data_IF_556485714596
#
_entry.id   IF_556485714596
#
_cell.length_a   1.000
_cell.length_b   1.000
_cell.length_c   1.000
_cell.angle_alpha   90.00
_cell.angle_beta   90.00
_cell.angle_gamma   90.00
#
_symmetry.space_group_name_H-M   'P 1'
#
loop_
_entity.id
_entity.type
_entity.pdbx_description
1 polymer ?
#
# COMPACT_ATOMS: atom_id res chain seq x y z
N UNK A 1 -11.28 -10.37 -2.89
CA UNK A 1 -11.03 -9.89 -1.58
C UNK A 1 -11.18 -11.06 -0.57
N UNK A 2 -13.05 -11.05 -0.14
CA UNK A 2 -13.23 -11.75 0.78
C UNK A 2 -12.84 -13.30 1.17
N UNK A 3 -13.32 -13.93 0.31
CA UNK A 3 -12.67 -14.97 0.03
C UNK A 3 -11.20 -15.49 -0.17
N UNK A 4 -10.74 -14.37 -0.61
CA UNK A 4 -9.22 -14.46 -0.63
C UNK A 4 -8.62 -14.76 0.84
N UNK A 5 -8.66 -13.78 1.70
CA UNK A 5 -8.29 -13.53 2.88
C UNK A 5 -8.86 -14.73 3.75
N UNK A 6 -9.08 -15.91 3.26
CA UNK A 6 -10.01 -16.89 4.30
C UNK A 6 -11.33 -16.82 5.11
N UNK A 7 -12.23 -15.53 4.45
CA UNK A 7 -13.50 -15.67 5.10
C UNK A 7 -14.39 -16.32 4.42
N UNK A 8 -15.78 -17.02 4.93
CA UNK A 8 -16.25 -17.17 4.13
C UNK A 8 -17.77 -16.38 3.85
N UNK A 9 -17.73 -16.49 2.40
CA UNK A 9 -18.87 -15.94 1.61
C UNK A 9 -20.29 -16.27 1.00
N UNK A 10 -20.99 -15.50 1.71
CA UNK A 10 -22.11 -16.43 0.84
C UNK A 10 -23.08 -14.84 0.43
N UNK A 11 -24.31 -15.24 -0.28
CA UNK A 11 -25.26 -14.14 -0.92
C UNK A 11 -26.21 -14.86 -0.08
N UNK A 12 -26.96 -14.27 0.32
CA UNK A 12 -28.83 -14.29 1.27
C UNK A 12 -29.16 -13.43 0.29
N UNK A 13 -30.09 -13.64 -0.63
CA UNK A 13 -30.79 -13.15 -1.36
C UNK A 13 -32.91 -12.91 -0.18
N UNK A 14 -32.79 -13.65 0.27
CA UNK A 14 -33.84 -13.57 0.91
C UNK A 14 -33.77 -14.08 2.30
N UNK A 15 -34.18 -13.40 3.59
CA UNK A 15 -34.04 -13.85 4.96
C UNK A 15 -35.26 -14.68 5.27
N UNK A 16 -35.10 -15.77 5.83
CA UNK A 16 -36.52 -17.11 6.05
C UNK A 16 -37.60 -16.52 7.19
N UNK A 17 -38.11 -15.93 7.07
CA UNK A 17 -39.30 -15.85 8.51
C UNK A 17 -39.65 -13.97 8.46
N UNK A 18 -38.89 -13.07 7.65
CA UNK A 18 -38.60 -11.78 7.74
C UNK A 18 -40.15 -11.31 7.88
N UNK A 19 -41.23 -11.73 7.37
CA UNK A 19 -42.41 -11.63 6.78
C UNK A 19 -43.14 -11.87 8.25
N UNK A 20 -42.72 -12.57 9.08
CA UNK A 20 -43.53 -13.32 10.26
C UNK A 20 -42.79 -12.82 11.83
N UNK A 21 -41.24 -11.54 11.67
CA UNK A 21 -41.27 -10.56 12.45
C UNK A 21 -42.27 -9.71 13.00
N UNK A 22 -42.41 -9.78 14.24
CA UNK A 22 -43.51 -8.54 14.45
C UNK A 22 -42.96 -7.57 14.88
N UNK A 23 -42.84 -6.31 14.58
CA UNK A 23 -42.64 -4.81 14.74
C UNK A 23 -41.86 -4.36 13.73
N UNK A 24 -41.41 -5.23 12.38
CA UNK A 24 -41.13 -4.81 11.08
C UNK A 24 -41.49 -3.26 10.74
N UNK A 25 -40.63 -2.60 10.56
CA UNK A 25 -40.47 -1.16 10.13
C UNK A 25 -41.09 -1.29 8.43
N UNK A 26 -42.08 -0.25 7.45
CA UNK A 26 -42.08 0.17 6.12
C UNK A 26 -43.10 -1.45 5.76
N UNK A 27 -43.42 -1.97 6.39
CA UNK A 27 -44.52 -2.57 6.33
C UNK A 27 -45.51 -2.55 5.04
N UNK A 28 -46.00 -1.68 5.11
CA UNK A 28 -46.77 -0.76 4.44
C UNK A 28 -46.91 -0.51 3.27
N UNK A 29 -47.36 -0.13 2.32
CA UNK A 29 -47.13 0.84 1.07
C UNK A 29 -47.01 2.88 1.12
N UNK A 30 -48.21 2.89 2.74
CA UNK A 30 -48.34 4.06 2.46
C UNK A 30 -46.84 4.32 4.01
N UNK A 31 -46.55 3.80 4.57
CA UNK A 31 -45.20 4.02 5.81
C UNK A 31 -44.13 3.96 4.55
N UNK A 32 -44.03 3.40 3.61
CA UNK A 32 -42.58 3.49 2.06
C UNK A 32 -42.93 4.73 1.69
N UNK A 33 -44.06 5.18 0.80
CA UNK A 33 -44.03 6.26 0.39
C UNK A 33 -43.89 7.93 1.51
N UNK A 34 -44.42 7.37 2.47
CA UNK A 34 -43.56 8.40 3.86
C UNK A 34 -42.23 8.73 3.17
N UNK A 35 -41.71 7.06 4.01
CA UNK A 35 -40.07 6.91 3.34
C UNK A 35 -39.67 8.07 2.41
N UNK A 36 -40.53 7.08 2.19
CA UNK A 36 -39.87 8.07 0.45
C UNK A 36 -39.75 9.25 0.38
N UNK A 37 -40.77 10.29 0.68
CA UNK A 37 -40.88 11.13 0.54
C UNK A 37 -39.72 12.69 1.36
N UNK A 38 -39.58 11.50 2.79
CA UNK A 38 -37.98 12.29 3.48
C UNK A 38 -37.43 11.98 2.86
N UNK A 39 -37.05 10.60 1.70
CA UNK A 39 -35.15 10.55 0.92
C UNK A 39 -35.50 11.47 0.19
N UNK A 40 -36.69 11.78 -0.72
CA UNK A 40 -36.60 12.81 -1.48
C UNK A 40 -36.35 14.56 -0.99
N UNK A 41 -36.70 14.89 -0.10
CA UNK A 41 -36.16 16.05 0.62
C UNK A 41 -34.68 16.33 1.21
N UNK A 42 -34.02 14.99 1.47
CA UNK A 42 -33.17 14.94 2.13
C UNK A 42 -32.27 15.70 1.07
N UNK A 43 -30.84 16.23 1.54
CA UNK A 43 -30.14 16.79 1.01
C UNK A 43 -29.06 15.97 0.36
N UNK A 44 -28.20 16.30 -0.41
CA UNK A 44 -27.33 15.33 -1.26
C UNK A 44 -25.79 15.28 -0.06
N UNK A 45 -25.93 16.37 0.88
CA UNK A 45 -24.74 15.94 1.78
C UNK A 45 -25.43 14.69 2.80
N UNK A 46 -26.62 14.63 2.78
CA UNK A 46 -26.92 13.12 3.58
C UNK A 46 -26.85 12.09 2.75
N UNK A 47 -26.09 12.04 1.61
CA UNK A 47 -25.70 10.73 1.35
C UNK A 47 -23.91 10.97 1.05
N UNK A 48 -23.68 12.12 1.41
CA UNK A 48 -22.02 11.79 1.72
C UNK A 48 -21.39 10.81 2.69
N UNK A 49 -20.43 9.78 2.16
CA UNK A 49 -19.59 8.91 3.34
C UNK A 49 -19.42 9.35 4.26
N UNK A 50 -20.05 8.33 4.87
CA UNK A 50 -19.04 8.59 6.55
C UNK A 50 -19.55 9.70 7.11
N UNK A 51 -20.83 10.52 6.97
CA UNK A 51 -21.60 10.88 7.56
C UNK A 51 -22.01 10.00 9.00
N UNK A 52 -22.45 9.02 8.90
CA UNK A 52 -23.45 8.11 9.59
C UNK A 52 -22.59 7.33 10.15
N UNK A 53 -21.24 6.86 9.56
CA UNK A 53 -20.72 5.66 10.28
C UNK A 53 -19.00 6.99 11.14
N UNK A 54 -19.20 6.50 12.53
CA UNK A 54 -18.16 7.24 13.14
C UNK A 54 -16.60 5.90 12.91
N UNK A 55 -16.23 6.46 12.60
CA UNK A 55 -14.62 5.86 12.27
C UNK A 55 -14.16 5.32 13.99
N UNK A 56 -13.62 3.69 13.93
CA UNK A 56 -13.14 3.42 15.00
C UNK A 56 -11.87 4.07 14.46
N UNK A 57 -10.85 3.09 16.28
CA UNK A 57 -9.33 3.76 16.41
C UNK A 57 -8.53 1.94 15.50
N UNK A 58 -9.35 1.30 14.68
CA UNK A 58 -8.76 -0.10 13.64
C UNK A 58 -9.52 0.15 12.47
N UNK A 59 -10.14 1.50 12.26
CA UNK A 59 -10.59 1.73 10.40
C UNK A 59 -9.16 1.90 9.83
N UNK A 60 -9.12 1.42 8.95
CA UNK A 60 -8.32 1.22 7.61
C UNK A 60 -8.36 2.59 6.95
N UNK A 61 -7.28 3.31 6.50
CA UNK A 61 -7.37 4.33 5.87
C UNK A 61 -7.77 3.67 4.77
N UNK A 62 -8.83 4.63 3.69
CA UNK A 62 -9.85 4.43 2.50
C UNK A 62 -10.73 3.78 2.81
N UNK A 63 -11.30 3.08 4.22
CA UNK A 63 -12.29 2.36 3.82
C UNK A 63 -13.70 3.42 4.35
N UNK A 64 -15.00 2.84 4.09
CA UNK A 64 -16.34 3.97 4.63
C UNK A 64 -16.50 4.43 5.68
N UNK A 65 -15.63 4.36 6.55
CA UNK A 65 -15.84 5.20 7.70
C UNK A 65 -14.93 6.82 7.56
N UNK A 66 -14.11 6.38 6.81
CA UNK A 66 -12.94 7.45 6.61
C UNK A 66 -13.57 8.87 5.80
N UNK A 67 -13.09 9.46 6.35
CA UNK A 67 -13.96 11.23 6.31
C UNK A 67 -12.99 11.26 4.30
N UNK A 68 -12.31 10.14 3.94
CA UNK A 68 -11.31 10.55 2.80
C UNK A 68 -11.88 9.57 1.89
N UNK A 69 -12.88 8.85 2.28
CA UNK A 69 -13.47 7.87 1.10
C UNK A 69 -13.98 8.66 -0.18
N UNK A 70 -13.15 8.36 -1.16
CA UNK A 70 -13.47 8.81 -2.25
C UNK A 70 -13.16 10.73 -2.54
N UNK A 71 -12.28 11.04 -1.60
CA UNK A 71 -11.91 12.79 -1.75
C UNK A 71 -10.91 12.94 -1.72
N UNK A 72 -10.33 11.79 -2.40
CA UNK A 72 -8.84 12.09 -3.11
C UNK A 72 -9.22 12.41 -4.35
N UNK A 73 -10.27 12.90 -5.14
CA UNK A 73 -10.88 13.22 -6.49
C UNK A 73 -10.73 15.02 -6.35
N UNK A 74 -11.32 15.49 -4.53
CA UNK A 74 -11.46 16.96 -3.88
C UNK A 74 -10.45 17.45 -3.68
N UNK A 75 -9.31 16.78 -2.88
CA UNK A 75 -8.38 17.54 -2.43
C UNK A 75 -7.41 17.58 -3.54
N UNK A 76 -7.17 16.58 -4.29
CA UNK A 76 -6.25 17.94 -5.41
C UNK A 76 -6.85 18.63 -6.22
N UNK A 77 -8.16 19.69 -5.69
CA UNK A 77 -8.57 20.58 -6.48
C UNK A 77 -8.40 22.11 -5.41
N UNK A 78 -8.47 21.48 -4.12
CA UNK A 78 -8.37 22.50 -3.37
C UNK A 78 -7.49 22.61 -2.73
N UNK A 79 -6.38 23.56 -3.02
CA UNK A 79 -5.04 23.68 -2.26
C UNK A 79 -4.94 23.89 -0.91
N UNK A 80 -5.94 23.30 -0.09
CA UNK A 80 -6.23 23.48 1.53
C UNK A 80 -5.37 22.65 2.22
N UNK A 81 -4.83 23.21 2.67
CA UNK A 81 -3.48 22.82 4.11
C UNK A 81 -4.04 21.33 4.67
N UNK A 82 -3.50 20.25 4.50
CA UNK A 82 -3.82 19.37 5.59
C UNK A 82 -2.16 18.87 6.14
N UNK A 83 -2.18 18.86 7.22
CA UNK A 83 -1.24 18.44 8.03
C UNK A 83 -0.53 17.39 7.01
N UNK A 84 0.89 17.06 7.42
CA UNK A 84 1.36 15.84 6.87
C UNK A 84 1.35 14.73 7.13
N UNK A 85 0.23 14.25 6.49
CA UNK A 85 0.18 12.72 6.95
C UNK A 85 1.70 11.79 6.18
N UNK A 86 1.91 11.08 6.54
CA UNK A 86 3.31 10.34 6.02
C UNK A 86 3.03 9.77 4.51
N UNK A 87 3.33 11.00 3.49
CA UNK A 87 3.25 10.02 2.13
C UNK A 87 3.77 8.80 2.15
N UNK A 88 3.37 7.39 2.55
CA UNK A 88 4.55 6.34 1.61
C UNK A 88 4.33 6.72 0.47
N UNK A 89 5.67 7.17 -0.21
CA UNK A 89 6.08 7.31 -1.46
C UNK A 89 6.47 5.57 -2.21
N UNK A 90 5.77 4.65 -2.55
CA UNK A 90 5.60 3.43 -3.19
C UNK A 90 6.40 3.94 -5.10
N UNK A 91 7.97 4.27 -4.40
CA UNK A 91 8.54 4.17 -5.60
C UNK A 91 9.37 2.83 -5.76
N UNK A 92 9.78 2.41 -7.06
CA UNK A 92 10.75 1.24 -6.86
C UNK A 92 12.21 1.31 -6.15
N UNK A 93 12.81 0.45 -5.53
CA UNK A 93 13.92 0.56 -4.69
C UNK A 93 14.79 1.35 -5.96
N UNK A 94 14.96 1.28 -7.33
CA UNK A 94 16.01 1.69 -8.11
C UNK A 94 15.75 3.52 -8.08
N UNK A 95 14.36 3.88 -7.76
CA UNK A 95 13.87 5.04 -7.65
C UNK A 95 14.45 5.89 -6.54
N UNK A 96 14.24 5.09 -4.95
CA UNK A 96 14.71 5.18 -4.10
C UNK A 96 16.00 5.58 -3.96
N UNK A 97 16.56 4.47 -4.55
CA UNK A 97 18.40 4.11 -3.96
C UNK A 97 19.25 5.60 -4.96
N UNK A 98 18.15 6.49 -5.61
CA UNK A 98 19.10 7.29 -6.65
C UNK A 98 19.49 7.09 -7.77
N UNK A 99 19.28 5.99 -8.23
CA UNK A 99 19.71 5.49 -9.32
C UNK A 99 19.22 5.40 -10.72
N UNK A 100 18.16 6.10 -10.76
CA UNK A 100 17.29 6.68 -11.80
C UNK A 100 18.14 7.52 -12.70
N UNK A 101 18.85 8.76 -11.98
CA UNK A 101 19.91 9.47 -12.88
C UNK A 101 20.96 8.74 -13.39
N UNK A 102 21.46 7.37 -12.98
CA UNK A 102 22.70 6.90 -13.70
C UNK A 102 22.68 6.14 -14.99
N UNK A 103 23.06 6.14 -15.58
CA UNK A 103 22.74 5.72 -16.77
C UNK A 103 24.65 5.06 -16.98
N UNK A 104 24.62 4.15 -16.66
CA UNK A 104 26.15 3.24 -16.79
C UNK A 104 26.66 3.14 -18.36
N UNK A 105 27.66 4.24 -18.14
CA UNK A 105 28.18 3.96 -19.65
C UNK A 105 29.62 3.77 -19.46
N UNK A 106 29.81 2.48 -19.79
CA UNK A 106 31.18 1.89 -19.65
C UNK A 106 32.00 2.49 -20.90
N UNK A 107 33.19 3.33 -20.16
CA UNK A 107 33.77 4.12 -20.75
C UNK A 107 35.37 2.70 -21.35
N UNK A 108 35.75 1.96 -21.69
CA UNK A 108 36.67 1.32 -22.61
C UNK A 108 37.52 0.44 -21.67
N UNK A 109 37.26 -1.11 -22.25
CA UNK A 109 38.12 -2.23 -21.41
C UNK A 109 39.35 -2.05 -21.58
N UNK A 110 40.41 -0.97 -20.95
CA UNK A 110 41.84 -1.06 -20.04
C UNK A 110 41.95 -0.74 -18.85
N UNK A 111 40.81 -0.12 -18.31
CA UNK A 111 40.80 0.36 -16.75
C UNK A 111 41.75 -0.91 -15.72
N UNK A 112 41.61 -1.73 -16.10
CA UNK A 112 41.95 -3.01 -15.75
C UNK A 112 43.45 -3.42 -15.83
N UNK A 113 44.34 -2.58 -16.30
CA UNK A 113 45.69 -2.45 -16.32
C UNK A 113 46.41 -1.31 -15.06
N UNK A 114 45.32 -0.56 -15.34
CA UNK A 114 45.45 0.99 -14.37
C UNK A 114 45.98 -0.04 -12.41
N UNK A 115 44.80 -1.04 -12.23
CA UNK A 115 44.70 -1.49 -11.34
C UNK A 115 45.68 -2.54 -10.53
N UNK A 116 46.57 -2.96 -11.09
CA UNK A 116 47.72 -3.73 -11.09
C UNK A 116 49.14 -2.78 -10.82
N UNK A 117 48.96 -1.75 -10.63
CA UNK A 117 49.94 -0.42 -10.54
C UNK A 117 50.01 0.22 -8.72
N UNK A 118 48.44 -0.01 -8.46
CA UNK A 118 48.14 0.65 -7.31
C UNK A 118 48.61 -0.46 -6.19
N UNK A 119 48.99 -1.58 -5.85
CA UNK A 119 49.35 -2.87 -5.21
C UNK A 119 50.02 -2.28 -3.80
N UNK A 120 50.52 -1.01 -3.70
CA UNK A 120 51.43 -0.65 -2.56
C UNK A 120 50.87 0.35 -1.73
N UNK A 121 49.35 0.21 -1.68
CA UNK A 121 48.68 0.92 -0.76
C UNK A 121 47.47 -0.36 0.21
N UNK A 122 47.67 -1.17 -0.13
CA UNK A 122 46.66 -2.81 0.51
C UNK A 122 46.86 -2.42 2.09
N UNK A 123 45.63 -2.65 2.55
CA UNK A 123 45.49 -2.72 4.02
C UNK A 123 46.41 -4.17 4.87
N UNK A 124 46.85 -4.59 5.57
CA UNK A 124 47.88 -5.30 5.81
C UNK A 124 46.62 -7.07 6.44
N UNK A 125 45.85 -6.78 6.51
CA UNK A 125 44.13 -7.53 7.05
C UNK A 125 43.86 -8.05 5.56
N UNK A 126 44.37 -7.36 4.31
CA UNK A 126 43.95 -7.89 3.06
C UNK A 126 44.76 -9.25 2.77
N UNK A 127 45.86 -8.71 3.01
CA UNK A 127 47.26 -9.62 2.43
C UNK A 127 46.77 -10.85 3.10
N UNK A 128 46.41 -11.02 4.36
CA UNK A 128 46.49 -12.20 5.45
C UNK A 128 45.33 -12.36 4.63
N UNK A 129 44.24 -11.93 4.71
CA UNK A 129 43.02 -13.20 4.09
C UNK A 129 43.31 -13.46 2.72
N UNK A 130 43.84 -12.72 1.64
CA UNK A 130 44.04 -13.43 0.55
C UNK A 130 44.92 -14.42 0.44
N UNK A 131 46.15 -14.33 1.32
CA UNK A 131 46.94 -15.35 1.33
C UNK A 131 46.03 -16.83 2.24
N UNK A 132 45.26 -16.53 3.03
CA UNK A 132 44.39 -17.50 3.53
C UNK A 132 43.53 -18.08 2.68
N UNK A 133 42.76 -17.25 2.01
CA UNK A 133 41.82 -17.62 0.75
C UNK A 133 42.83 -18.89 -0.63
N UNK A 134 43.76 -18.27 -0.63
CA UNK A 134 45.12 -19.22 -2.04
C UNK A 134 45.12 -20.28 -1.29
N UNK A 135 45.37 -20.45 0.20
CA UNK A 135 45.85 -21.49 1.14
C UNK A 135 44.75 -22.50 1.34
N UNK A 136 43.65 -22.20 1.28
CA UNK A 136 42.41 -22.84 1.46
C UNK A 136 41.87 -23.48 -0.30
N UNK A 137 42.02 -22.88 -1.34
CA UNK A 137 41.95 -23.39 -2.32
C UNK A 137 43.00 -24.51 -3.00
N UNK A 138 44.36 -24.25 -2.59
CA UNK A 138 45.45 -25.72 -2.72
C UNK A 138 44.94 -26.69 -1.95
N UNK A 139 44.86 -26.60 -0.77
CA UNK A 139 44.27 -27.91 -0.09
C UNK A 139 42.92 -28.51 -0.23
N UNK A 140 41.91 -27.82 -0.85
CA UNK A 140 40.64 -28.33 -1.36
C UNK A 140 40.63 -28.94 -2.75
N UNK A 141 42.09 -28.18 -3.55
CA UNK A 141 42.68 -29.08 -4.63
C UNK A 141 43.51 -30.37 -4.75
N UNK A 142 43.74 -30.45 -3.55
CA UNK A 142 45.21 -31.74 -3.33
C UNK A 142 44.46 -32.95 -2.72
N UNK A 143 42.96 -32.59 -2.11
CA UNK A 143 41.93 -34.27 -2.32
C UNK A 143 41.13 -35.04 -3.49
#
# INVERSE_FOLDING_TARGET
FLIENGYSFKVITHLDGLDKLPDLVYRTRDQQIELLSTVLLANESDADLGTDVRGGEDDLAGTVTSKDFGMLNKARMAGSTAVPLAKRTTGSLNALSGGQHMSYIEQNKSANKALTKDQSGRHKLFLKRDKQRVQAKKDAGAG
#
